data_IF_277318967331
#
_entry.id   IF_277318967331
#
_cell.length_a   1.000
_cell.length_b   1.000
_cell.length_c   1.000
_cell.angle_alpha   90.00
_cell.angle_beta   90.00
_cell.angle_gamma   90.00
#
_symmetry.space_group_name_H-M   'P 1'
#
loop_
_entity.id
_entity.type
_entity.pdbx_description
1 polymer ?
#
# COMPACT_ATOMS: atom_id res chain seq x y z
N UNK A 1 18.20 17.23 -16.73
CA UNK A 1 18.86 15.89 -16.21
C UNK A 1 20.07 16.06 -15.24
N UNK A 2 20.17 15.26 -13.95
CA UNK A 2 21.09 15.37 -13.19
C UNK A 2 22.28 13.80 -13.64
N UNK A 3 23.29 14.07 -14.09
CA UNK A 3 23.97 12.96 -14.46
C UNK A 3 24.71 12.33 -13.05
N UNK A 4 25.30 11.23 -13.43
CA UNK A 4 25.65 10.35 -12.24
C UNK A 4 24.84 9.51 -11.32
N UNK A 5 23.52 9.08 -11.65
CA UNK A 5 23.44 8.19 -10.46
C UNK A 5 23.67 6.68 -11.15
N UNK A 6 24.91 5.98 -10.18
CA UNK A 6 25.30 4.77 -10.18
C UNK A 6 24.32 4.02 -10.26
N UNK A 7 24.39 2.87 -11.50
CA UNK A 7 22.72 1.26 -10.64
C UNK A 7 23.22 1.25 -9.90
N UNK A 8 21.99 0.94 -9.04
CA UNK A 8 21.82 0.16 -7.98
C UNK A 8 22.91 -1.22 -8.19
N UNK A 9 24.42 -1.38 -6.88
CA UNK A 9 25.09 -2.52 -7.50
C UNK A 9 24.46 -3.71 -7.23
N UNK A 10 23.75 -3.79 -6.21
CA UNK A 10 22.61 -4.96 -6.71
C UNK A 10 21.76 -5.15 -6.92
N UNK A 11 21.66 -6.50 -7.70
CA UNK A 11 20.21 -7.35 -8.16
C UNK A 11 19.57 -6.91 -7.58
N UNK A 12 18.47 -6.55 -8.09
CA UNK A 12 17.33 -6.56 -7.04
C UNK A 12 16.43 -8.00 -7.77
N UNK A 13 17.26 -8.79 -6.73
CA UNK A 13 16.63 -10.34 -6.53
C UNK A 13 15.24 -10.12 -6.10
N UNK A 14 13.89 -9.59 -6.66
CA UNK A 14 12.93 -9.83 -6.19
C UNK A 14 11.82 -11.02 -6.55
N UNK A 15 11.55 -12.18 -6.03
CA UNK A 15 10.58 -12.63 -6.42
C UNK A 15 10.27 -13.43 -4.77
N UNK A 16 9.49 -12.87 -4.03
CA UNK A 16 8.81 -13.64 -2.55
C UNK A 16 7.71 -13.98 -2.96
N UNK A 17 6.87 -14.85 -2.37
CA UNK A 17 5.78 -15.75 -3.39
C UNK A 17 4.66 -14.93 -3.46
N UNK A 18 4.03 -15.01 -4.85
CA UNK A 18 3.03 -15.26 -4.98
C UNK A 18 1.48 -15.08 -4.48
N UNK A 19 1.18 -13.97 -3.84
CA UNK A 19 -0.02 -14.13 -2.53
C UNK A 19 -1.33 -13.76 -3.22
N UNK A 20 -2.46 -14.63 -3.04
CA UNK A 20 -3.60 -13.48 -2.48
C UNK A 20 -3.45 -12.36 -2.52
N UNK A 21 -3.81 -10.99 -2.81
CA UNK A 21 -3.75 -9.99 -2.19
C UNK A 21 -4.98 -9.02 -2.45
N UNK A 22 -5.54 -8.13 -1.21
CA UNK A 22 -6.82 -7.47 -1.49
C UNK A 22 -6.55 -6.11 -2.64
N UNK A 23 -4.87 -5.46 -2.78
CA UNK A 23 -5.23 -4.70 -4.06
C UNK A 23 -5.87 -3.52 -3.69
N UNK A 24 -6.20 -3.20 -2.48
CA UNK A 24 -7.02 -1.87 -2.64
C UNK A 24 -7.45 -1.60 -1.06
N UNK A 25 -6.44 -1.67 -0.47
CA UNK A 25 -6.78 -1.40 1.02
C UNK A 25 -6.09 0.27 1.89
N UNK A 26 -7.84 0.92 1.65
CA UNK A 26 -8.09 1.73 2.09
C UNK A 26 -8.50 2.06 3.22
N UNK A 27 -8.56 3.29 3.79
CA UNK A 27 -9.68 3.63 5.33
C UNK A 27 -11.29 3.01 5.29
N UNK A 28 -11.90 2.56 4.10
CA UNK A 28 -13.41 3.00 4.10
C UNK A 28 -13.81 1.61 4.19
N UNK A 29 -12.54 0.70 3.63
CA UNK A 29 -12.31 -0.96 3.35
C UNK A 29 -11.76 -1.44 4.76
N UNK A 30 -11.92 -1.28 5.50
CA UNK A 30 -10.89 -1.77 6.73
C UNK A 30 -12.53 -1.43 8.06
N UNK A 31 -12.92 -2.55 8.42
CA UNK A 31 -13.99 -2.04 9.53
C UNK A 31 -13.39 -2.33 11.17
N UNK A 32 -13.75 -1.78 12.01
CA UNK A 32 -13.01 -1.81 13.53
C UNK A 32 -14.21 -2.17 14.14
N UNK A 33 -14.06 -2.88 15.43
CA UNK A 33 -14.61 -3.15 16.60
C UNK A 33 -14.89 -1.82 17.25
N UNK A 34 -16.30 -2.08 17.52
CA UNK A 34 -16.95 -0.69 18.65
C UNK A 34 -15.87 -0.64 20.22
N UNK A 35 -15.09 0.64 20.72
CA UNK A 35 -15.04 0.41 21.92
C UNK A 35 -13.48 0.98 22.14
N UNK A 36 -12.84 1.09 23.92
CA UNK A 36 -11.84 1.62 23.70
C UNK A 36 -10.33 1.03 23.77
N UNK A 37 -10.43 -0.06 22.55
CA UNK A 37 -9.38 -1.15 22.09
C UNK A 37 -10.44 -1.48 20.78
N UNK A 38 -10.29 -0.63 20.10
CA UNK A 38 -10.49 -1.24 18.66
C UNK A 38 -9.05 -2.05 18.12
N UNK A 39 -10.08 -3.43 17.44
CA UNK A 39 -9.32 -4.46 16.53
C UNK A 39 -9.79 -4.96 15.07
N UNK A 40 -8.90 -4.82 14.24
CA UNK A 40 -9.56 -4.88 12.30
C UNK A 40 -10.61 -6.22 12.96
N UNK A 41 -12.03 -5.90 12.12
CA UNK A 41 -13.33 -6.89 12.62
C UNK A 41 -13.05 -7.48 10.93
N UNK A 42 -12.76 -7.14 10.23
CA UNK A 42 -13.08 -7.22 9.13
C UNK A 42 -12.00 -6.15 7.65
N UNK A 43 -11.80 -6.47 6.25
CA UNK A 43 -11.47 -6.06 5.27
C UNK A 43 -12.50 -6.39 4.18
N UNK A 44 -13.32 -5.30 3.76
CA UNK A 44 -14.48 -5.80 2.65
C UNK A 44 -13.96 -5.28 1.23
N UNK A 45 -14.80 -5.18 0.44
CA UNK A 45 -14.41 -4.81 -1.19
C UNK A 45 -13.30 -5.46 -1.43
N UNK A 46 -13.35 -6.65 -2.52
CA UNK A 46 -12.12 -7.55 -3.06
C UNK A 46 -12.34 -7.45 -4.16
N UNK A 47 -12.57 -6.38 -4.97
CA UNK A 47 -13.22 -6.24 -6.25
C UNK A 47 -12.02 -5.89 -7.25
N UNK A 48 -10.74 -5.29 -6.71
CA UNK A 48 -9.21 -5.25 -6.85
C UNK A 48 -8.13 -6.52 -6.70
N UNK A 49 -8.68 -7.36 -6.11
CA UNK A 49 -8.06 -8.59 -5.40
C UNK A 49 -7.37 -9.78 -6.28
N UNK A 50 -6.57 -10.11 -6.24
CA UNK A 50 -5.52 -11.30 -7.67
C UNK A 50 -4.42 -11.68 -6.43
N UNK A 51 -3.68 -12.44 -7.80
CA UNK A 51 -2.80 -12.89 -7.61
C UNK A 51 -1.34 -12.18 -7.57
N UNK A 52 -1.14 -11.74 -6.60
CA UNK A 52 0.36 -9.83 -7.02
C UNK A 52 1.59 -10.93 -5.80
N UNK A 53 3.02 -10.74 -6.06
CA UNK A 53 3.94 -10.69 -5.21
C UNK A 53 3.40 -10.34 -3.69
N UNK A 54 3.95 -10.72 -2.73
CA UNK A 54 3.72 -10.14 -1.59
C UNK A 54 3.53 -9.50 -1.04
N UNK A 55 4.78 -8.32 -1.32
CA UNK A 55 4.57 -6.85 -1.07
C UNK A 55 3.84 -5.76 -1.59
N UNK A 56 3.04 -6.78 -2.68
CA UNK A 56 2.15 -5.68 -3.64
C UNK A 56 1.06 -5.06 -2.55
N UNK A 57 0.62 -5.35 -1.49
CA UNK A 57 -0.53 -5.18 -0.97
C UNK A 57 -0.12 -3.62 -0.21
N UNK A 58 1.29 -3.48 0.42
CA UNK A 58 1.88 -2.27 1.25
C UNK A 58 2.17 -1.18 -0.27
N UNK A 59 2.79 -1.59 -0.76
CA UNK A 59 3.05 -0.95 -2.16
C UNK A 59 1.76 0.10 -2.54
N UNK A 60 0.53 -0.75 -3.08
CA UNK A 60 -0.15 -0.08 -3.62
C UNK A 60 -0.90 0.82 -2.46
N UNK A 61 -1.06 0.11 -0.92
CA UNK A 61 -2.12 1.06 -0.15
C UNK A 61 -1.37 2.75 0.45
N UNK A 62 -0.17 2.33 -0.02
CA UNK A 62 0.75 3.84 0.19
C UNK A 62 0.25 4.28 -0.98
N UNK A 63 0.18 3.82 -2.09
CA UNK A 63 0.10 5.21 -3.69
C UNK A 63 -1.41 5.47 -3.38
N UNK A 64 -2.39 4.56 -3.04
CA UNK A 64 -3.68 5.01 -3.41
C UNK A 64 -3.93 5.90 -2.16
N UNK A 65 -4.74 7.47 -2.69
CA UNK A 65 -5.37 8.67 -1.71
C UNK A 65 -6.62 8.24 -1.62
N UNK A 66 -7.85 8.55 -0.82
CA UNK A 66 -8.97 8.59 -1.07
C UNK A 66 -9.84 9.64 -1.66
N UNK A 67 -10.74 9.66 -2.87
CA UNK A 67 -10.53 10.74 -3.26
C UNK A 67 -11.89 11.79 -2.21
N UNK A 68 -11.26 13.13 -2.19
CA UNK A 68 -11.93 14.01 -1.92
C UNK A 68 -13.45 14.59 -1.28
N UNK A 69 -14.01 13.77 -2.07
CA UNK A 69 -15.59 13.46 -1.61
C UNK A 69 -15.71 13.28 -0.28
N UNK A 70 -15.07 12.13 0.23
CA UNK A 70 -15.40 12.35 1.87
C UNK A 70 -14.60 13.61 2.31
N UNK A 71 -15.67 14.64 2.85
CA UNK A 71 -15.14 16.00 3.45
C UNK A 71 -14.31 15.36 5.07
N UNK A 72 -14.26 14.25 5.69
CA UNK A 72 -13.89 14.13 6.88
C UNK A 72 -12.57 13.40 6.63
N UNK A 73 -11.97 13.44 5.33
CA UNK A 73 -10.93 12.44 5.03
C UNK A 73 -10.01 13.55 4.16
N UNK A 74 -9.96 14.73 4.78
CA UNK A 74 -8.84 15.67 4.10
C UNK A 74 -7.23 15.29 4.45
N UNK A 75 -6.22 16.12 3.50
CA UNK A 75 -5.28 15.79 3.61
C UNK A 75 -4.50 15.39 5.03
N UNK A 76 -4.84 15.79 6.22
CA UNK A 76 -4.47 15.62 7.46
C UNK A 76 -4.75 14.17 7.43
N UNK A 77 -6.22 13.76 7.08
CA UNK A 77 -6.76 12.56 7.90
C UNK A 77 -5.97 11.47 7.10
N UNK A 78 -6.12 11.97 5.65
CA UNK A 78 -5.40 10.92 4.71
C UNK A 78 -3.37 10.81 5.20
N UNK A 79 -2.84 11.38 5.60
CA UNK A 79 -1.24 11.71 6.13
C UNK A 79 -1.28 10.44 7.56
N UNK A 80 -2.50 10.96 8.37
CA UNK A 80 -2.35 9.76 9.60
C UNK A 80 -2.63 8.91 9.57
N UNK A 81 -3.96 8.28 8.21
CA UNK A 81 -4.14 7.31 7.72
C UNK A 81 -2.93 7.04 7.25
N UNK A 82 -2.38 6.97 6.27
CA UNK A 82 -1.21 6.64 5.96
C UNK A 82 0.13 6.03 6.71
N UNK A 83 0.09 7.12 7.70
CA UNK A 83 1.37 7.10 8.79
C UNK A 83 1.45 6.10 9.98
N UNK A 84 0.45 6.57 10.71
CA UNK A 84 -0.03 5.72 11.76
C UNK A 84 -0.67 4.33 11.39
N UNK A 85 -2.07 4.23 10.51
CA UNK A 85 -2.76 3.05 11.18
C UNK A 85 -2.69 2.32 9.63
N UNK A 86 -2.25 2.42 8.82
CA UNK A 86 -2.16 1.56 7.30
C UNK A 86 -0.74 0.64 7.61
N UNK A 87 0.29 0.88 8.51
CA UNK A 87 1.17 0.13 8.96
C UNK A 87 0.80 -1.06 9.84
N UNK A 88 -0.61 -0.75 10.62
CA UNK A 88 -1.08 -1.50 11.36
C UNK A 88 -2.02 -2.59 11.41
N UNK A 89 -2.45 -2.52 9.97
CA UNK A 89 -3.20 -3.42 9.10
C UNK A 89 -2.67 -4.18 7.92
N UNK A 90 -1.68 -3.58 7.42
CA UNK A 90 -0.82 -4.56 6.39
C UNK A 90 0.93 -4.56 6.75
N UNK A 91 0.67 -4.47 7.86
CA UNK A 91 2.37 -4.60 8.25
C UNK A 91 3.58 -3.83 7.19
N UNK A 92 4.47 -3.03 7.99
CA UNK A 92 5.22 -2.02 6.63
C UNK A 92 6.58 -2.80 6.17
N UNK A 93 6.73 -2.67 5.23
CA UNK A 93 8.06 -2.91 4.65
C UNK A 93 9.05 -1.59 4.10
N UNK A 94 10.28 -2.18 4.15
CA UNK A 94 11.49 -1.27 3.69
C UNK A 94 11.22 -0.38 2.11
N UNK A 95 10.58 0.58 2.09
CA UNK A 95 10.43 1.17 0.92
C UNK A 95 12.03 1.02 0.02
N UNK A 96 12.92 0.47 0.70
CA UNK A 96 14.10 -0.35 -0.18
C UNK A 96 14.15 -1.26 -0.78
N UNK A 97 13.76 -1.72 -1.97
CA UNK A 97 13.84 -2.91 -2.54
C UNK A 97 12.76 -3.36 -2.78
N UNK A 98 11.36 -2.97 -2.71
CA UNK A 98 10.12 -3.58 -3.08
C UNK A 98 9.40 -2.72 -3.48
N UNK A 99 9.39 -0.90 -3.36
CA UNK A 99 8.67 -0.65 -4.10
C UNK A 99 9.43 0.64 -5.92
N UNK A 100 10.50 0.14 -5.69
CA UNK A 100 11.21 0.23 -7.68
C UNK A 100 10.36 -0.82 -8.44
N UNK A 101 10.43 -1.91 -8.07
CA UNK A 101 9.87 -2.82 -8.93
C UNK A 101 8.19 -2.85 -9.03
N UNK A 102 7.61 -2.29 -8.34
CA UNK A 102 6.05 -2.38 -7.78
C UNK A 102 5.55 -0.95 -9.27
N UNK A 103 6.49 0.37 -8.51
CA UNK A 103 6.26 1.70 -9.74
C UNK A 103 6.67 1.38 -11.13
N UNK A 104 7.61 0.41 -11.35
CA UNK A 104 7.99 0.06 -12.54
C UNK A 104 6.23 -0.67 -13.33
N UNK A 105 6.24 -1.19 -12.49
CA UNK A 105 4.84 -2.28 -12.79
C UNK A 105 3.45 -0.92 -12.95
N UNK A 106 3.49 -0.08 -11.86
CA UNK A 106 2.27 0.70 -12.26
C UNK A 106 2.60 2.17 -13.23
N UNK A 107 4.04 2.68 -13.19
CA UNK A 107 4.06 3.37 -14.78
C UNK A 107 4.48 2.27 -16.04
N UNK A 108 4.27 1.30 -16.05
CA UNK A 108 4.71 0.49 -17.36
C UNK A 108 2.88 0.69 -18.64
N UNK A 109 2.18 1.30 -17.98
CA UNK A 109 0.68 1.33 -18.59
C UNK A 109 0.30 2.67 -18.73
N UNK A 110 1.59 3.46 -18.86
CA UNK A 110 1.25 4.90 -19.84
C UNK A 110 2.19 4.86 -20.71
#
# INVERSE_FOLDING_TARGET
>A
MPPNATPPTHPVNLPGPVVFTHGDVVACNVLVTRGPHPRVAAVIDWAHAGWYPWYWEWCKAKWVRMPDVWEEMDDAAQEEWQQRWLPLVVGPLPDEGVYYPWLRFALAHV
#
